data_IF_087768397451
#
_entry.id   IF_087768397451
#
_cell.length_a   1.000
_cell.length_b   1.000
_cell.length_c   1.000
_cell.angle_alpha   90.00
_cell.angle_beta   90.00
_cell.angle_gamma   90.00
#
_symmetry.space_group_name_H-M   'P 1'
#
loop_
_entity.id
_entity.type
_entity.pdbx_description
1 polymer ?
#
# COMPACT_ATOMS: atom_id res chain seq x y z
N UNK A 1 -36.54 12.33 -132.39
CA UNK A 1 -37.71 12.76 -131.75
C UNK A 1 -36.90 12.31 -130.58
N UNK A 2 -36.02 13.09 -129.66
CA UNK A 2 -35.39 12.40 -128.41
C UNK A 2 -34.84 14.01 -127.37
N UNK A 3 -35.69 14.78 -127.01
CA UNK A 3 -35.31 15.76 -126.29
C UNK A 3 -36.40 15.74 -125.01
N UNK A 4 -37.01 14.85 -124.42
CA UNK A 4 -38.22 15.13 -123.46
C UNK A 4 -37.46 14.34 -122.17
N UNK A 5 -36.31 13.56 -121.99
CA UNK A 5 -35.92 12.86 -121.29
C UNK A 5 -34.76 14.13 -120.13
N UNK A 6 -34.10 14.55 -120.55
CA UNK A 6 -33.50 15.28 -119.76
C UNK A 6 -34.17 16.34 -118.48
N UNK A 7 -35.04 16.69 -118.46
CA UNK A 7 -35.50 17.49 -118.16
C UNK A 7 -36.06 16.95 -116.57
N UNK A 8 -36.71 15.72 -116.96
CA UNK A 8 -37.31 14.85 -115.67
C UNK A 8 -35.96 13.92 -114.78
N UNK A 9 -35.13 13.92 -115.21
CA UNK A 9 -33.77 13.68 -114.44
C UNK A 9 -32.99 14.87 -113.58
N UNK A 10 -33.13 15.98 -113.82
CA UNK A 10 -32.65 16.88 -113.09
C UNK A 10 -33.58 17.47 -111.98
N UNK A 11 -35.58 17.21 -112.43
CA UNK A 11 -36.27 17.48 -111.27
C UNK A 11 -36.32 16.12 -110.32
N UNK A 12 -35.96 15.18 -110.74
CA UNK A 12 -35.94 13.88 -110.08
C UNK A 12 -34.18 13.79 -109.20
N UNK A 13 -33.72 14.21 -109.93
CA UNK A 13 -32.03 14.38 -108.70
C UNK A 13 -32.06 15.26 -107.95
N UNK A 14 -32.84 16.69 -108.28
CA UNK A 14 -33.49 17.52 -107.25
C UNK A 14 -34.08 17.17 -105.66
N UNK A 15 -35.24 16.44 -106.14
CA UNK A 15 -35.95 15.71 -105.10
C UNK A 15 -35.44 14.82 -104.23
N UNK A 16 -34.67 13.66 -104.81
CA UNK A 16 -33.64 12.92 -104.47
C UNK A 16 -32.70 14.02 -103.41
N UNK A 17 -31.99 14.42 -103.95
CA UNK A 17 -30.85 15.43 -103.24
C UNK A 17 -31.84 16.21 -101.84
N UNK A 18 -32.53 16.41 -102.29
CA UNK A 18 -33.57 17.57 -101.24
C UNK A 18 -33.90 16.15 -99.57
N UNK A 19 -34.63 15.11 -100.65
CA UNK A 19 -35.20 14.17 -99.36
C UNK A 19 -33.67 13.86 -98.63
N UNK A 20 -32.89 13.37 -99.51
CA UNK A 20 -30.94 12.82 -98.57
C UNK A 20 -30.46 13.94 -97.56
N UNK A 21 -30.51 15.22 -97.98
CA UNK A 21 -30.09 16.06 -97.56
C UNK A 21 -31.57 16.55 -95.93
N UNK A 22 -32.16 16.21 -96.24
CA UNK A 22 -33.87 16.06 -95.13
C UNK A 22 -33.31 15.20 -94.19
N UNK A 23 -33.28 14.25 -94.56
CA UNK A 23 -32.47 12.67 -93.54
C UNK A 23 -31.71 13.00 -92.76
N UNK A 24 -30.28 13.64 -93.63
CA UNK A 24 -29.03 14.15 -92.78
C UNK A 24 -29.66 14.62 -92.08
N UNK A 25 -30.17 15.94 -91.81
CA UNK A 25 -30.49 16.85 -91.34
C UNK A 25 -30.88 15.84 -89.94
N UNK A 26 -32.32 15.27 -89.66
CA UNK A 26 -32.39 14.54 -88.54
C UNK A 26 -31.89 13.47 -88.25
N UNK A 27 -31.48 12.80 -88.82
CA UNK A 27 -30.19 11.33 -88.16
C UNK A 27 -29.15 12.64 -87.35
N UNK A 28 -28.53 13.50 -87.59
CA UNK A 28 -27.30 14.44 -87.00
C UNK A 28 -28.12 15.40 -86.19
N UNK A 29 -29.45 15.43 -85.42
CA UNK A 29 -30.28 15.75 -84.75
C UNK A 29 -30.43 14.83 -83.92
N UNK A 30 -30.64 13.77 -83.76
CA UNK A 30 -31.29 12.63 -82.94
C UNK A 30 -30.07 12.20 -82.79
N UNK A 31 -28.52 12.40 -83.28
CA UNK A 31 -27.23 11.83 -82.49
C UNK A 31 -26.80 13.01 -81.67
N UNK A 32 -27.81 14.42 -81.67
CA UNK A 32 -26.69 15.78 -80.85
C UNK A 32 -27.45 15.25 -79.35
N UNK A 33 -29.36 15.12 -79.82
CA UNK A 33 -29.80 14.57 -79.26
C UNK A 33 -29.47 13.52 -77.83
N UNK A 34 -29.22 12.27 -78.80
CA UNK A 34 -28.92 11.21 -77.79
C UNK A 34 -27.57 11.56 -77.33
N UNK A 35 -26.45 11.98 -77.92
CA UNK A 35 -25.44 12.57 -77.05
C UNK A 35 -25.64 13.57 -75.73
N UNK A 36 -26.58 14.61 -75.94
CA UNK A 36 -26.50 15.38 -74.68
C UNK A 36 -27.89 14.02 -73.92
N UNK A 37 -28.77 13.34 -74.18
CA UNK A 37 -29.63 12.65 -72.80
C UNK A 37 -28.29 11.72 -72.41
N UNK A 38 -27.29 11.31 -73.25
CA UNK A 38 -26.20 10.44 -72.33
C UNK A 38 -25.26 10.98 -71.44
N UNK A 39 -25.04 12.60 -71.93
CA UNK A 39 -24.49 13.47 -71.02
C UNK A 39 -24.84 14.32 -70.02
N UNK A 40 -26.41 14.24 -69.82
CA UNK A 40 -26.87 14.28 -69.00
C UNK A 40 -27.22 13.11 -68.02
N UNK A 41 -27.64 12.43 -68.03
CA UNK A 41 -27.28 10.34 -67.53
C UNK A 41 -25.80 10.74 -67.08
N UNK A 42 -24.72 10.92 -66.96
CA UNK A 42 -23.99 10.31 -66.77
C UNK A 42 -23.44 11.57 -65.86
N UNK A 43 -23.99 12.86 -66.04
CA UNK A 43 -23.47 13.97 -64.93
C UNK A 43 -24.58 13.67 -63.44
N UNK A 44 -25.45 13.43 -64.01
CA UNK A 44 -26.82 12.96 -62.49
C UNK A 44 -25.64 11.36 -62.38
N UNK A 45 -25.23 10.40 -63.02
CA UNK A 45 -25.03 9.24 -62.28
C UNK A 45 -23.67 9.58 -61.62
N UNK A 46 -22.61 10.76 -62.10
CA UNK A 46 -21.29 11.42 -61.32
C UNK A 46 -21.85 11.89 -60.15
N UNK A 47 -22.68 12.42 -60.09
CA UNK A 47 -23.34 12.99 -58.54
C UNK A 47 -23.95 12.75 -57.80
N UNK A 48 -24.78 11.65 -58.12
CA UNK A 48 -25.44 10.12 -57.16
C UNK A 48 -24.23 9.57 -56.44
N UNK A 49 -23.09 9.48 -57.50
CA UNK A 49 -21.99 8.28 -57.02
C UNK A 49 -21.30 9.52 -55.94
N UNK A 50 -20.76 10.92 -56.40
CA UNK A 50 -20.20 11.80 -55.37
C UNK A 50 -21.15 11.99 -54.24
N UNK A 51 -22.12 12.09 -54.41
CA UNK A 51 -23.11 11.92 -52.92
C UNK A 51 -23.06 10.41 -51.86
N UNK A 52 -22.81 9.78 -52.88
CA UNK A 52 -22.62 8.17 -52.18
C UNK A 52 -21.16 7.80 -51.21
N UNK A 53 -20.11 8.89 -52.13
CA UNK A 53 -18.63 8.39 -51.84
C UNK A 53 -18.46 9.83 -50.64
N UNK A 54 -19.38 11.02 -50.29
CA UNK A 54 -19.35 11.80 -48.96
C UNK A 54 -20.18 11.12 -48.33
N UNK A 55 -21.29 10.29 -47.92
CA UNK A 55 -21.91 9.13 -47.13
C UNK A 55 -20.27 8.06 -46.86
N UNK A 56 -19.79 7.91 -47.96
CA UNK A 56 -19.13 6.69 -46.92
C UNK A 56 -18.13 7.22 -46.34
N UNK A 57 -17.86 8.12 -46.66
CA UNK A 57 -16.41 9.31 -46.12
C UNK A 57 -16.99 9.41 -44.58
N UNK A 58 -18.32 9.98 -44.81
CA UNK A 58 -18.98 10.05 -43.14
C UNK A 58 -18.80 9.42 -42.21
N UNK A 59 -19.55 8.17 -42.56
CA UNK A 59 -19.76 6.60 -42.13
C UNK A 59 -18.31 6.11 -41.70
N UNK A 60 -16.84 6.25 -42.44
CA UNK A 60 -15.70 5.61 -42.28
C UNK A 60 -15.01 6.94 -41.39
N UNK A 61 -15.44 8.17 -41.12
CA UNK A 61 -15.24 8.79 -39.85
C UNK A 61 -16.05 8.77 -39.04
N UNK A 62 -17.10 8.38 -39.04
CA UNK A 62 -17.50 8.21 -37.44
C UNK A 62 -17.00 6.81 -37.31
N UNK A 63 -16.82 5.94 -38.17
CA UNK A 63 -16.42 4.17 -37.37
C UNK A 63 -15.29 4.37 -36.94
N UNK A 64 -14.08 5.45 -37.29
CA UNK A 64 -12.13 5.58 -36.87
C UNK A 64 -12.51 6.69 -35.77
N UNK A 65 -13.67 7.43 -35.43
CA UNK A 65 -13.88 8.13 -34.32
C UNK A 65 -14.44 7.27 -32.83
N UNK A 66 -14.99 6.41 -33.13
CA UNK A 66 -15.43 5.39 -32.29
C UNK A 66 -14.55 4.59 -31.84
N UNK A 67 -14.12 3.83 -33.21
CA UNK A 67 -12.35 2.83 -32.90
C UNK A 67 -11.65 3.47 -32.06
N UNK A 68 -10.96 5.16 -32.12
CA UNK A 68 -10.36 5.98 -31.13
C UNK A 68 -10.84 6.22 -29.80
N UNK A 69 -12.15 6.13 -29.70
CA UNK A 69 -12.38 6.14 -28.57
C UNK A 69 -12.40 4.96 -27.53
N UNK A 70 -12.68 3.50 -28.34
CA UNK A 70 -12.35 2.65 -27.69
C UNK A 70 -11.51 2.24 -27.30
N UNK A 71 -9.97 2.71 -28.14
CA UNK A 71 -8.83 2.30 -28.06
C UNK A 71 -8.25 3.13 -26.42
N UNK A 72 -8.80 4.29 -26.56
CA UNK A 72 -8.35 5.36 -25.45
C UNK A 72 -8.97 4.60 -23.79
N UNK A 73 -10.27 4.26 -23.83
CA UNK A 73 -11.22 3.77 -22.93
C UNK A 73 -10.08 2.11 -22.49
N UNK A 74 -9.69 1.69 -23.42
CA UNK A 74 -8.91 0.07 -23.23
C UNK A 74 -7.56 0.36 -22.59
N UNK A 75 -6.80 1.66 -23.32
CA UNK A 75 -5.72 1.65 -22.30
C UNK A 75 -6.19 2.38 -20.72
N UNK A 76 -7.43 3.25 -20.95
CA UNK A 76 -7.43 3.36 -19.08
C UNK A 76 -8.13 2.86 -18.47
N UNK A 77 -8.87 1.45 -18.61
CA UNK A 77 -9.03 0.10 -18.51
C UNK A 77 -7.60 -0.71 -17.88
N UNK A 78 -6.51 -0.58 -18.85
CA UNK A 78 -5.57 -1.28 -18.68
C UNK A 78 -4.75 -0.88 -18.01
N UNK A 79 -4.62 0.65 -17.81
CA UNK A 79 -3.94 1.66 -17.28
C UNK A 79 -4.65 0.93 -15.16
N UNK A 80 -5.64 1.67 -15.42
CA UNK A 80 -6.31 1.15 -14.11
C UNK A 80 -6.44 0.08 -13.62
N UNK A 81 -5.99 -1.63 -14.29
CA UNK A 81 -5.81 -2.74 -13.92
C UNK A 81 -4.53 -2.89 -13.35
N UNK A 82 -3.37 -2.20 -14.12
CA UNK A 82 -1.74 -2.22 -13.43
C UNK A 82 -2.10 -1.53 -12.49
N UNK A 83 -2.47 -0.58 -12.15
CA UNK A 83 -2.76 -0.27 -10.73
C UNK A 83 -3.66 -0.65 -9.38
N UNK A 84 -4.35 -1.33 -9.70
CA UNK A 84 -5.33 -2.33 -8.82
C UNK A 84 -4.20 -3.23 -8.75
N UNK A 85 -3.24 -3.89 -9.81
CA UNK A 85 -2.18 -5.12 -9.46
C UNK A 85 -0.90 -4.89 -8.64
N UNK A 86 -0.93 -3.36 -8.88
CA UNK A 86 0.42 -2.81 -7.91
C UNK A 86 -0.24 -2.65 -6.33
N UNK A 87 -1.17 -2.52 -6.08
CA UNK A 87 -1.86 -1.93 -5.21
C UNK A 87 -2.17 -3.67 -4.70
N UNK A 88 -2.54 -4.50 -5.37
CA UNK A 88 -2.56 -5.86 -4.49
C UNK A 88 -1.47 -6.37 -3.82
N UNK A 89 -0.20 -6.21 -4.92
CA UNK A 89 0.83 -6.74 -4.42
C UNK A 89 1.47 -6.10 -3.07
N UNK A 90 1.44 -4.33 -3.03
CA UNK A 90 1.38 -3.86 -1.87
C UNK A 90 1.24 -4.10 -0.82
N UNK A 91 -0.19 -4.57 -1.02
CA UNK A 91 -0.93 -5.04 -0.05
C UNK A 91 -0.76 -6.64 0.82
N UNK A 92 -0.46 -7.33 -0.31
CA UNK A 92 0.39 -8.59 0.00
C UNK A 92 1.99 -8.36 0.75
N UNK A 93 2.55 -7.51 0.31
CA UNK A 93 4.23 -7.32 0.91
C UNK A 93 3.58 -7.11 2.55
N UNK A 94 2.65 -6.20 2.88
CA UNK A 94 2.53 -5.45 3.75
C UNK A 94 1.69 -6.34 4.83
N UNK A 95 0.83 -7.37 4.54
CA UNK A 95 0.45 -8.86 5.29
C UNK A 95 1.53 -9.95 5.46
N UNK A 96 2.27 -9.86 4.78
CA UNK A 96 3.69 -10.66 5.15
C UNK A 96 4.57 -9.94 6.42
N UNK A 97 4.59 -8.79 5.92
CA UNK A 97 5.10 -8.42 6.78
C UNK A 97 5.00 -8.33 8.23
N UNK A 98 3.26 -8.03 8.49
CA UNK A 98 2.55 -8.25 9.68
C UNK A 98 2.45 -9.12 10.40
N UNK A 99 2.36 -10.19 9.36
CA UNK A 99 2.78 -12.00 9.78
C UNK A 99 3.95 -12.08 10.42
N UNK A 100 5.29 -11.98 10.12
CA UNK A 100 6.03 -11.69 10.55
C UNK A 100 6.60 -11.41 12.33
N UNK A 101 6.04 -9.80 11.92
CA UNK A 101 6.08 -9.08 13.35
C UNK A 101 5.25 -9.79 14.35
N UNK A 102 3.97 -10.00 14.10
CA UNK A 102 3.11 -11.49 14.53
C UNK A 102 3.96 -12.15 15.22
N UNK A 103 4.71 -12.95 14.37
CA UNK A 103 5.25 -14.25 14.80
C UNK A 103 6.61 -13.75 15.76
N UNK A 104 7.27 -12.41 16.16
CA UNK A 104 8.27 -12.05 16.46
C UNK A 104 7.80 -11.52 17.99
N UNK A 105 6.46 -11.12 18.20
CA UNK A 105 5.90 -10.93 19.32
C UNK A 105 5.65 -12.28 20.29
N UNK A 106 5.07 -12.96 19.57
CA UNK A 106 4.40 -14.06 20.04
C UNK A 106 6.02 -14.99 20.39
N UNK A 107 7.03 -15.15 20.14
CA UNK A 107 8.35 -15.38 20.22
C UNK A 107 8.56 -14.84 21.54
N UNK A 108 8.32 -13.25 21.62
CA UNK A 108 8.83 -12.50 22.78
C UNK A 108 8.14 -12.49 23.84
N UNK A 109 6.38 -12.88 23.68
CA UNK A 109 6.01 -13.18 24.97
C UNK A 109 5.74 -13.83 26.05
N UNK A 110 6.58 -15.24 25.72
CA UNK A 110 7.63 -16.01 26.63
C UNK A 110 8.92 -15.12 27.33
N UNK A 111 9.49 -14.47 27.15
CA UNK A 111 10.99 -14.00 27.70
C UNK A 111 10.43 -12.78 28.62
N UNK A 112 9.20 -12.05 27.97
CA UNK A 112 8.43 -11.18 29.07
C UNK A 112 7.61 -11.58 29.88
N UNK A 113 7.20 -12.84 29.50
CA UNK A 113 6.66 -13.41 31.26
C UNK A 113 7.10 -13.97 32.28
N UNK A 114 8.36 -14.12 31.84
CA UNK A 114 9.87 -15.00 32.76
C UNK A 114 9.95 -13.51 33.42
N UNK A 115 10.39 -12.84 32.77
CA UNK A 115 11.31 -11.75 33.11
C UNK A 115 10.02 -10.97 34.28
N UNK A 116 8.80 -10.56 33.86
CA UNK A 116 7.66 -10.18 34.36
C UNK A 116 7.74 -11.38 35.83
N UNK A 117 7.74 -12.60 35.99
CA UNK A 117 7.73 -13.59 37.01
C UNK A 117 9.14 -13.21 38.01
N UNK A 118 10.25 -13.14 37.09
CA UNK A 118 11.44 -12.90 37.87
C UNK A 118 11.58 -11.79 38.63
N UNK A 119 11.10 -10.37 37.98
CA UNK A 119 10.91 -9.30 38.76
C UNK A 119 9.76 -9.28 40.13
N UNK A 120 8.82 -9.89 39.68
CA UNK A 120 7.92 -10.06 40.90
C UNK A 120 8.71 -10.78 41.97
N UNK A 121 9.25 -11.78 42.33
CA UNK A 121 9.64 -12.88 42.79
C UNK A 121 10.86 -11.90 43.25
N UNK A 122 11.97 -10.92 42.76
CA UNK A 122 12.98 -9.90 42.94
C UNK A 122 12.38 -9.19 44.25
N UNK A 123 10.92 -8.39 43.76
CA UNK A 123 10.32 -7.38 44.82
C UNK A 123 10.06 -8.28 46.18
N UNK A 124 9.40 -10.05 45.52
CA UNK A 124 9.01 -10.26 47.30
C UNK A 124 9.92 -10.29 47.95
N UNK A 125 11.23 -11.09 47.31
CA UNK A 125 12.24 -11.55 48.01
C UNK A 125 12.96 -10.47 48.90
N UNK A 126 13.08 -8.76 48.02
CA UNK A 126 13.30 -7.90 48.54
C UNK A 126 12.60 -7.39 49.97
N UNK A 127 10.89 -7.40 49.80
CA UNK A 127 9.90 -7.33 50.95
C UNK A 127 10.65 -8.21 51.96
N UNK A 128 10.34 -9.45 51.52
CA UNK A 128 10.69 -10.64 52.92
C UNK A 128 12.34 -10.04 53.39
N UNK A 129 13.26 -9.78 53.02
CA UNK A 129 14.48 -9.46 53.30
C UNK A 129 14.38 -8.18 54.37
N UNK A 130 13.55 -7.65 53.60
CA UNK A 130 13.39 -5.76 54.38
C UNK A 130 12.97 -6.37 56.06
N UNK A 131 11.92 -7.43 56.17
CA UNK A 131 11.22 -7.57 57.44
C UNK A 131 12.40 -8.31 58.31
N UNK A 132 13.33 -9.17 57.50
CA UNK A 132 14.34 -10.04 58.35
C UNK A 132 14.99 -8.77 59.79
N UNK A 133 14.70 -9.72 60.90
CA UNK A 133 14.74 -8.63 61.99
C UNK A 133 14.20 -7.47 62.36
N UNK A 134 13.02 -7.26 61.97
CA UNK A 134 11.82 -6.71 62.33
C UNK A 134 11.02 -7.25 63.31
N UNK A 135 10.93 -6.30 64.29
CA UNK A 135 10.17 -6.56 65.22
C UNK A 135 8.47 -6.49 65.10
N UNK A 136 7.42 -7.29 65.05
CA UNK A 136 5.99 -7.51 64.71
C UNK A 136 5.35 -7.09 65.92
N UNK A 137 5.43 -7.31 66.87
CA UNK A 137 4.98 -7.36 68.32
C UNK A 137 4.17 -8.39 68.70
N UNK A 138 2.81 -8.67 69.01
CA UNK A 138 1.71 -9.84 69.71
C UNK A 138 0.94 -9.92 68.28
N UNK A 139 1.51 -11.46 67.61
CA UNK A 139 0.82 -12.16 66.23
C UNK A 139 0.03 -13.08 66.70
N UNK A 140 -1.05 -12.97 66.20
CA UNK A 140 -2.18 -14.01 66.50
C UNK A 140 -2.37 -14.55 64.78
N UNK A 141 -2.19 -15.82 65.15
CA UNK A 141 -2.92 -16.23 63.87
C UNK A 141 -3.95 -17.09 64.54
N UNK A 142 -4.80 -18.39 63.47
CA UNK A 142 -6.16 -18.82 63.32
C UNK A 142 -5.98 -19.56 64.67
N UNK A 143 -4.84 -20.30 64.87
CA UNK A 143 -4.90 -21.38 66.02
C UNK A 143 -3.63 -21.06 67.37
N UNK A 144 -3.38 -19.92 67.10
CA UNK A 144 -2.48 -19.26 68.11
C UNK A 144 -1.75 -17.87 68.61
N UNK A 145 -1.35 -16.93 69.77
CA UNK A 145 -1.32 -16.17 69.52
C UNK A 145 0.44 -16.17 70.06
N UNK A 146 1.15 -15.60 69.27
CA UNK A 146 2.72 -15.36 69.73
C UNK A 146 3.64 -14.03 69.95
N UNK A 147 3.80 -13.79 71.35
CA UNK A 147 4.02 -12.67 72.09
C UNK A 147 5.77 -11.96 71.32
N UNK A 148 5.79 -10.85 71.05
CA UNK A 148 7.03 -10.57 71.08
C UNK A 148 8.01 -10.71 69.67
N UNK A 149 7.18 -11.24 68.76
CA UNK A 149 7.23 -11.51 67.42
C UNK A 149 8.43 -10.49 66.80
N UNK A 150 9.88 -11.27 66.48
CA UNK A 150 10.69 -10.85 65.48
C UNK A 150 10.93 -11.84 64.65
N UNK A 151 11.32 -11.27 63.19
CA UNK A 151 11.47 -12.70 62.03
C UNK A 151 12.99 -12.81 61.78
N UNK A 152 13.40 -13.33 61.78
CA UNK A 152 14.27 -14.29 61.37
C UNK A 152 14.59 -14.68 60.47
N UNK A 153 13.58 -15.04 59.23
CA UNK A 153 14.45 -15.64 58.01
C UNK A 153 12.86 -15.81 56.92
N UNK A 154 12.78 -16.20 55.90
CA UNK A 154 11.82 -16.69 55.38
C UNK A 154 12.13 -18.25 54.62
N UNK A 155 10.72 -18.60 54.81
CA UNK A 155 11.22 -19.99 53.74
C UNK A 155 9.97 -20.36 52.77
N UNK A 156 10.12 -20.92 51.52
CA UNK A 156 9.24 -21.45 50.52
C UNK A 156 7.42 -21.99 51.89
N UNK A 157 6.61 -20.87 52.12
CA UNK A 157 5.09 -20.57 52.22
C UNK A 157 5.25 -20.50 53.82
N UNK A 158 6.70 -19.94 54.55
CA UNK A 158 6.47 -20.08 55.69
C UNK A 158 7.58 -18.59 56.05
N UNK A 159 7.21 -17.94 57.35
CA UNK A 159 7.68 -17.02 58.29
C UNK A 159 8.54 -17.50 59.55
N UNK A 160 9.87 -17.46 59.31
CA UNK A 160 10.54 -17.99 61.01
C UNK A 160 10.79 -16.32 61.33
N UNK A 161 10.54 -17.49 63.01
CA UNK A 161 10.44 -16.19 63.84
C UNK A 161 11.13 -16.65 65.17
N UNK A 162 11.34 -15.27 66.01
CA UNK A 162 11.72 -15.82 67.15
C UNK A 162 10.77 -15.30 68.60
N UNK A 163 9.55 -15.92 69.53
CA UNK A 163 9.11 -15.31 69.88
C UNK A 163 9.21 -15.33 71.42
N UNK A 164 8.51 -14.92 72.82
CA UNK A 164 9.05 -15.24 73.96
C UNK A 164 9.13 -17.11 74.60
N UNK A 165 8.30 -17.79 73.89
CA UNK A 165 8.60 -18.91 73.72
C UNK A 165 10.06 -19.77 73.19
N UNK A 166 10.77 -18.96 72.45
CA UNK A 166 11.64 -19.68 71.53
C UNK A 166 11.10 -19.35 69.76
N UNK A 167 12.16 -20.48 69.73
CA UNK A 167 11.96 -19.97 67.52
C UNK A 167 10.78 -20.96 67.00
N UNK A 168 9.66 -20.30 65.83
CA UNK A 168 8.97 -20.81 65.72
C UNK A 168 8.59 -20.26 63.83
N UNK A 169 8.00 -21.17 63.10
CA UNK A 169 7.76 -21.41 62.03
C UNK A 169 6.39 -21.23 61.88
N UNK A 170 6.18 -19.88 61.18
CA UNK A 170 5.05 -19.60 60.49
C UNK A 170 4.04 -19.51 59.67
N UNK A 171 3.40 -20.49 59.15
CA UNK A 171 2.53 -20.23 57.68
C UNK A 171 2.11 -18.94 57.42
N UNK A 172 2.44 -18.93 56.14
CA UNK A 172 2.35 -17.63 55.52
C UNK A 172 0.78 -17.22 55.30
N UNK A 173 -0.17 -18.53 55.15
CA UNK A 173 -1.31 -18.80 54.93
C UNK A 173 -2.06 -18.50 56.01
N UNK A 174 -1.50 -18.40 57.28
CA UNK A 174 -2.08 -18.08 58.60
C UNK A 174 -2.07 -16.91 59.28
N UNK A 175 -1.55 -16.21 58.46
CA UNK A 175 -0.85 -14.56 58.97
C UNK A 175 -2.34 -13.73 58.43
N UNK A 176 -2.29 -12.65 59.98
CA UNK A 176 -3.31 -11.64 59.26
C UNK A 176 -3.18 -11.09 58.04
N UNK A 177 -4.44 -9.98 57.55
CA UNK A 177 -3.82 -9.83 56.00
C UNK A 177 -3.33 -8.17 56.49
N UNK A 178 -2.82 -8.08 56.96
CA UNK A 178 -1.86 -6.78 57.40
C UNK A 178 -0.57 -7.10 56.82
N UNK A 179 0.05 -8.17 57.53
CA UNK A 179 1.48 -8.99 57.54
C UNK A 179 1.28 -9.62 55.98
N UNK A 180 0.40 -10.40 55.78
CA UNK A 180 0.26 -10.79 54.44
C UNK A 180 0.77 -9.62 53.30
N UNK A 181 0.04 -7.95 53.46
CA UNK A 181 0.68 -7.47 51.91
C UNK A 181 1.49 -6.60 52.41
N UNK A 182 2.03 -6.90 53.63
CA UNK A 182 3.22 -6.56 54.39
C UNK A 182 4.89 -7.16 53.13
N UNK A 183 4.13 -8.98 53.11
CA UNK A 183 5.51 -9.59 52.78
C UNK A 183 5.16 -9.83 51.21
N UNK A 184 4.22 -9.01 50.63
CA UNK A 184 4.03 -9.33 49.73
C UNK A 184 3.27 -11.01 48.73
N UNK A 185 2.28 -11.23 49.88
CA UNK A 185 1.89 -12.91 50.29
C UNK A 185 0.25 -12.81 48.82
N UNK A 186 0.37 -13.48 48.14
CA UNK A 186 -0.78 -13.72 47.76
C UNK A 186 -0.84 -15.60 47.04
N UNK A 187 -2.15 -15.26 47.45
CA UNK A 187 -2.44 -16.76 47.78
C UNK A 187 -2.70 -18.00 46.12
N UNK A 188 -3.04 -16.65 45.14
CA UNK A 188 -2.46 -16.90 43.70
C UNK A 188 -1.66 -17.48 43.15
N UNK A 189 -0.76 -16.75 43.84
CA UNK A 189 0.51 -16.65 43.22
C UNK A 189 1.64 -17.75 44.07
N UNK A 190 1.35 -18.01 45.24
CA UNK A 190 1.75 -19.40 46.04
C UNK A 190 1.52 -20.67 45.34
N UNK A 191 0.41 -20.88 44.27
CA UNK A 191 0.27 -22.43 43.90
C UNK A 191 1.08 -21.98 42.62
N UNK A 192 1.40 -21.15 42.18
CA UNK A 192 2.62 -20.55 40.82
C UNK A 192 4.11 -21.38 41.60
N UNK A 193 4.47 -20.51 42.44
CA UNK A 193 5.67 -20.14 42.83
C UNK A 193 5.91 -22.24 43.32
N UNK A 194 5.14 -23.10 43.75
CA UNK A 194 4.92 -24.59 43.93
C UNK A 194 5.45 -25.25 42.82
N UNK A 195 5.16 -24.85 41.79
CA UNK A 195 4.72 -25.67 40.25
C UNK A 195 6.56 -24.95 39.50
N UNK A 196 6.98 -23.99 39.92
CA UNK A 196 7.69 -23.58 39.46
C UNK A 196 9.21 -24.61 39.77
N UNK A 197 9.74 -25.83 39.21
CA UNK A 197 10.93 -26.38 39.80
C UNK A 197 12.34 -25.46 40.31
N UNK A 198 12.57 -25.22 41.44
CA UNK A 198 13.59 -24.62 42.05
C UNK A 198 14.94 -25.07 40.98
N UNK A 199 15.29 -24.96 40.09
CA UNK A 199 16.88 -25.10 38.92
C UNK A 199 17.53 -24.55 40.63
N UNK A 200 18.52 -24.99 40.50
CA UNK A 200 19.83 -25.26 41.33
C UNK A 200 19.99 -23.26 41.32
N UNK A 201 19.96 -22.48 42.10
CA UNK A 201 21.05 -21.68 42.17
C UNK A 201 22.33 -21.25 41.86
N UNK A 202 22.70 -21.86 40.70
CA UNK A 202 24.18 -21.18 39.92
C UNK A 202 23.32 -19.55 39.74
N UNK A 203 24.87 -19.07 39.87
CA UNK A 203 24.65 -17.34 39.43
C UNK A 203 24.98 -17.56 38.32
N UNK A 204 23.78 -17.12 37.60
CA UNK A 204 23.65 -17.26 36.14
C UNK A 204 25.07 -16.14 35.79
N UNK A 205 25.80 -16.86 34.46
CA UNK A 205 27.26 -15.84 34.56
C UNK A 205 26.86 -14.74 33.99
N UNK A 206 26.84 -13.55 34.82
CA UNK A 206 26.66 -11.97 34.00
C UNK A 206 25.11 -12.08 33.09
N UNK A 207 24.45 -11.52 34.15
CA UNK A 207 23.60 -10.63 33.66
C UNK A 207 23.71 -9.90 32.63
N UNK A 208 23.58 -10.26 31.38
CA UNK A 208 23.68 -9.04 29.99
C UNK A 208 22.44 -8.73 30.36
N UNK A 209 22.89 -7.28 31.12
CA UNK A 209 22.21 -6.33 31.07
C UNK A 209 22.12 -5.89 29.69
N UNK A 210 20.81 -6.25 28.55
CA UNK A 210 20.93 -5.31 28.01
C UNK A 210 21.50 -4.14 27.95
N UNK A 211 22.34 -3.84 27.28
CA UNK A 211 23.24 -2.55 28.05
C UNK A 211 22.41 -1.10 27.28
N UNK A 212 22.28 -0.48 28.27
CA UNK A 212 21.63 1.03 28.03
C UNK A 212 22.40 1.22 26.54
N UNK A 213 21.11 1.40 25.59
CA UNK A 213 21.84 1.56 24.00
C UNK A 213 22.43 2.72 24.54
N UNK A 214 23.85 2.32 23.63
CA UNK A 214 25.05 2.91 23.96
C UNK A 214 24.90 4.41 22.93
N UNK A 215 25.76 5.75 23.49
CA UNK A 215 24.92 7.09 22.68
C UNK A 215 25.37 6.91 21.43
N UNK A 216 26.31 5.39 21.10
CA UNK A 216 26.85 5.53 19.65
C UNK A 216 25.45 5.04 18.33
N UNK A 217 24.46 4.10 19.39
CA UNK A 217 23.20 3.35 19.12
C UNK A 217 22.38 4.40 18.74
N UNK A 218 22.15 5.46 19.83
CA UNK A 218 21.10 6.28 19.72
C UNK A 218 21.35 7.64 18.55
N UNK A 219 22.92 7.92 18.30
CA UNK A 219 23.42 8.56 17.70
C UNK A 219 22.77 7.83 16.04
N UNK A 220 23.39 6.48 15.56
CA UNK A 220 22.90 5.95 14.79
C UNK A 220 21.05 6.21 14.30
N UNK A 221 20.33 5.74 15.14
CA UNK A 221 19.28 5.64 14.97
C UNK A 221 18.54 7.05 14.59
N UNK A 222 19.08 7.97 15.22
CA UNK A 222 18.66 9.04 14.93
C UNK A 222 18.89 10.15 13.53
N UNK A 223 20.36 9.71 13.25
CA UNK A 223 20.84 9.58 11.59
C UNK A 223 19.92 8.87 10.64
N UNK A 224 20.02 7.73 11.33
CA UNK A 224 18.88 6.73 10.33
C UNK A 224 17.24 7.21 10.07
N UNK A 225 16.83 7.89 10.73
CA UNK A 225 15.45 8.10 11.18
C UNK A 225 15.77 9.86 10.10
N UNK A 226 16.38 10.79 10.44
CA UNK A 226 17.18 11.87 9.90
C UNK A 226 16.74 11.69 8.21
N UNK A 227 18.01 10.72 7.89
CA UNK A 227 18.03 10.30 6.55
C UNK A 227 17.29 9.81 6.19
N UNK A 228 16.68 9.13 6.31
CA UNK A 228 14.97 8.47 6.15
C UNK A 228 13.51 9.63 6.00
N UNK A 229 13.74 10.18 6.63
CA UNK A 229 12.58 11.52 6.51
C UNK A 229 13.38 12.48 5.49
N UNK A 230 14.57 12.58 5.20
CA UNK A 230 15.04 13.86 3.92
C UNK A 230 14.98 13.00 2.73
N UNK A 231 15.47 11.58 2.96
CA UNK A 231 14.91 11.05 1.40
C UNK A 231 13.33 10.97 1.10
N UNK A 232 12.57 10.82 2.14
CA UNK A 232 11.15 10.84 1.91
C UNK A 232 10.96 12.17 1.52
N UNK A 233 11.15 12.94 2.31
CA UNK A 233 10.72 14.27 2.04
C UNK A 233 10.99 15.13 0.23
N UNK A 234 12.39 14.35 -0.15
CA UNK A 234 12.86 14.50 -1.26
C UNK A 234 12.31 14.20 -2.55
N UNK A 235 11.73 12.97 -2.35
CA UNK A 235 11.12 12.06 -3.43
C UNK A 235 9.53 12.48 -3.27
N UNK A 236 9.14 13.14 -2.04
CA UNK A 236 7.94 13.52 -2.14
C UNK A 236 7.66 14.97 -3.04
N UNK A 237 8.52 15.97 -3.06
CA UNK A 237 9.11 17.36 -3.62
C UNK A 237 9.55 16.93 -5.58
N UNK A 238 10.10 15.51 -5.48
CA UNK A 238 10.32 15.17 -6.91
C UNK A 238 8.92 14.95 -7.73
N UNK A 239 7.86 14.11 -6.62
CA UNK A 239 6.57 13.58 -7.33
C UNK A 239 6.06 14.79 -8.04
N UNK A 240 5.38 15.68 -6.29
CA UNK A 240 4.60 17.35 -6.30
C UNK A 240 5.22 17.93 -8.11
N UNK A 241 6.83 18.14 -8.24
CA UNK A 241 7.41 18.23 -9.41
C UNK A 241 7.12 17.76 -10.64
N UNK A 242 7.22 16.46 -10.74
CA UNK A 242 6.83 15.75 -11.61
C UNK A 242 5.29 15.61 -12.10
N UNK A 243 4.31 15.59 -11.41
CA UNK A 243 2.59 15.54 -11.50
C UNK A 243 2.27 17.20 -11.77
N UNK A 244 3.32 18.40 -11.34
CA UNK A 244 2.85 19.46 -11.98
C UNK A 244 3.13 19.79 -13.33
N UNK A 245 4.37 19.08 -14.04
CA UNK A 245 4.26 19.09 -15.27
C UNK A 245 3.85 17.98 -16.21
N UNK A 246 3.03 17.19 -15.57
CA UNK A 246 1.79 16.37 -16.48
C UNK A 246 0.92 17.25 -16.93
N UNK A 247 0.66 17.33 -18.46
CA UNK A 247 0.38 18.47 -19.84
C UNK A 247 1.13 19.57 -19.81
N UNK A 248 2.28 19.91 -19.27
CA UNK A 248 2.62 21.29 -19.33
C UNK A 248 3.44 20.87 -21.05
N UNK A 249 3.83 22.05 -21.28
CA UNK A 249 4.26 21.70 -22.78
C UNK A 249 5.95 20.86 -23.17
N UNK A 250 6.56 20.56 -22.13
CA UNK A 250 7.33 19.70 -22.13
C UNK A 250 6.65 18.48 -21.99
N UNK A 251 6.93 16.79 -22.81
CA UNK A 251 6.32 15.99 -21.98
C UNK A 251 7.42 15.21 -21.64
N UNK A 252 8.41 15.09 -21.25
CA UNK A 252 9.77 14.28 -20.54
C UNK A 252 10.47 15.99 -19.87
N UNK A 253 11.51 14.95 -18.89
CA UNK A 253 12.47 15.91 -18.09
C UNK A 253 13.39 15.99 -18.74
N UNK A 254 14.29 17.07 -18.71
CA UNK A 254 15.60 17.32 -19.36
C UNK A 254 16.76 16.13 -19.29
N UNK A 255 17.13 15.69 -20.02
CA UNK A 255 17.99 14.50 -20.30
C UNK A 255 17.44 12.99 -19.97
N UNK A 256 16.71 12.82 -20.02
CA UNK A 256 15.44 12.14 -19.47
C UNK A 256 14.61 11.45 -20.87
N UNK A 257 14.77 10.38 -21.37
CA UNK A 257 13.44 9.20 -22.19
C UNK A 257 11.95 9.12 -21.72
N UNK A 258 12.30 8.92 -20.25
CA UNK A 258 10.98 8.48 -19.44
C UNK A 258 9.89 10.03 -19.42
N UNK A 259 8.42 9.44 -19.55
CA UNK A 259 7.52 10.60 -19.46
C UNK A 259 7.41 11.35 -17.68
N UNK A 260 6.55 12.29 -17.99
CA UNK A 260 6.78 13.13 -16.61
C UNK A 260 5.46 12.23 -16.11
N UNK A 261 4.63 11.75 -16.55
CA UNK A 261 3.68 10.80 -16.25
C UNK A 261 4.28 9.28 -15.31
N UNK A 262 5.09 8.55 -16.22
CA UNK A 262 6.22 7.69 -15.73
C UNK A 262 7.18 7.71 -14.75
N UNK A 263 7.55 9.08 -14.64
CA UNK A 263 8.35 9.49 -13.85
C UNK A 263 7.50 9.66 -12.47
N UNK A 264 6.27 10.14 -12.58
CA UNK A 264 5.57 10.48 -11.10
C UNK A 264 5.02 9.02 -10.88
N UNK A 265 4.93 8.17 -11.63
CA UNK A 265 4.36 6.26 -11.18
C UNK A 265 5.93 6.46 -10.92
N UNK A 266 7.34 6.17 -11.16
CA UNK A 266 8.15 5.97 -10.49
C UNK A 266 8.63 6.25 -9.22
N UNK A 267 8.19 7.08 -8.92
CA UNK A 267 8.76 8.31 -7.93
C UNK A 267 7.77 7.88 -6.66
N UNK A 268 6.56 7.43 -7.34
CA UNK A 268 4.92 7.34 -6.22
C UNK A 268 5.43 5.98 -5.62
N UNK A 269 6.03 4.86 -6.29
CA UNK A 269 6.46 3.61 -6.04
C UNK A 269 7.62 4.24 -4.97
N UNK A 270 8.50 4.09 -5.30
CA UNK A 270 9.59 5.15 -4.01
C UNK A 270 9.25 6.17 -2.97
N UNK A 271 8.16 6.39 -2.82
CA UNK A 271 7.94 7.16 -1.96
C UNK A 271 7.43 6.39 -0.98
N UNK A 272 6.63 5.02 -1.53
CA UNK A 272 6.14 3.93 -0.53
C UNK A 272 7.22 3.29 -0.19
N UNK A 273 8.38 2.86 -0.73
CA UNK A 273 9.21 1.91 -0.36
C UNK A 273 9.81 3.10 1.07
N UNK A 274 9.98 4.31 0.64
CA UNK A 274 10.99 5.18 1.57
C UNK A 274 10.00 5.70 3.08
N UNK A 275 8.69 5.43 3.04
CA UNK A 275 7.70 5.65 3.94
C UNK A 275 7.94 4.69 5.16
N UNK A 276 7.79 3.03 4.48
CA UNK A 276 8.69 2.35 5.47
C UNK A 276 10.05 1.99 5.72
N UNK A 277 10.69 2.96 5.13
CA UNK A 277 11.83 2.93 5.67
C UNK A 277 12.21 4.02 6.60
N UNK A 278 11.41 5.26 6.51
CA UNK A 278 10.25 6.31 7.24
C UNK A 278 10.15 5.12 9.05
N UNK A 279 9.05 4.18 8.55
CA UNK A 279 8.22 4.02 9.64
C UNK A 279 9.42 3.10 10.35
N UNK A 280 9.82 2.21 9.79
CA UNK A 280 11.29 1.41 10.72
C UNK A 280 12.29 1.72 11.11
N UNK A 281 12.87 3.16 10.84
CA UNK A 281 13.82 3.97 11.65
C UNK A 281 13.27 4.57 12.37
N UNK A 282 11.83 4.86 12.48
CA UNK A 282 11.06 6.15 13.47
C UNK A 282 10.88 4.48 14.57
N UNK A 283 10.36 3.72 14.30
CA UNK A 283 10.39 2.48 15.52
C UNK A 283 11.02 2.12 16.25
N UNK A 284 12.60 2.01 15.61
CA UNK A 284 13.94 1.62 15.88
C UNK A 284 14.32 3.01 16.98
N UNK A 285 13.79 4.05 16.58
CA UNK A 285 14.31 5.67 17.69
C UNK A 285 13.43 5.46 18.66
N UNK A 286 11.84 4.62 18.45
CA UNK A 286 11.13 5.16 19.61
C UNK A 286 11.54 4.11 20.47
N UNK A 287 12.27 2.47 20.01
CA UNK A 287 12.85 1.80 20.88
C UNK A 287 13.99 2.04 21.88
N UNK A 288 14.76 2.62 21.30
CA UNK A 288 16.33 3.14 21.74
C UNK A 288 16.63 4.32 22.29
N UNK A 289 15.74 5.50 22.20
CA UNK A 289 15.18 6.74 22.59
C UNK A 289 13.70 7.33 22.17
N UNK A 290 12.82 6.98 23.53
CA UNK A 290 11.26 6.87 23.45
C UNK A 290 10.87 8.62 23.33
N UNK A 291 12.12 9.62 24.14
CA UNK A 291 11.60 10.73 24.40
C UNK A 291 12.51 11.85 23.58
N UNK A 292 12.93 11.29 22.40
CA UNK A 292 13.43 12.00 21.38
C UNK A 292 12.99 13.16 21.09
N UNK A 293 13.38 14.12 20.65
CA UNK A 293 12.92 15.46 20.26
C UNK A 293 12.58 15.68 18.73
N UNK A 294 13.29 14.83 18.24
CA UNK A 294 13.13 14.50 16.89
C UNK A 294 11.60 13.75 16.02
N UNK A 295 11.40 12.63 17.07
CA UNK A 295 10.30 12.37 17.18
C UNK A 295 8.80 12.82 17.39
N UNK A 296 8.70 13.96 17.88
CA UNK A 296 7.68 15.25 18.11
C UNK A 296 7.24 16.00 16.33
N UNK A 297 8.48 16.08 15.73
CA UNK A 297 8.53 16.80 14.30
C UNK A 297 8.54 15.82 13.53
#
# INVERSE_FOLDING_TARGET
MEESHLGIFVVLFGIIALVMGGIGITTMSDQKSTRLSQSAALTLEIDSNQDRLKSLREEISSKTRTAAEYEIEGRKLEATLQQSRIEVASLQLRQESLAQKRTELVEQIPEIRHDLAAAQMAKKEALRRSMIGAYLGDVSTTRRTYRQVRVTGFEPGAMRIVCQRGPATLPLSTLPANLKERIGWDPIEEDLERQIPRTDRTPSPNIGKAAAPSEADIARAQADFASAKAEMDQTQRSLEEAQSQIGGSRKSPPGSLETYQERAQRLSRLLEQQRLRYEDSRNTLIRVHPNDSLLRR
#
